data_IF_525860407475
#
_entry.id   IF_525860407475
#
_cell.length_a   1.000
_cell.length_b   1.000
_cell.length_c   1.000
_cell.angle_alpha   90.00
_cell.angle_beta   90.00
_cell.angle_gamma   90.00
#
_symmetry.space_group_name_H-M   'P 1'
#
loop_
_entity.id
_entity.type
_entity.pdbx_description
1 polymer ?
#
# COMPACT_ATOMS: atom_id res chain seq x y z
N UNK A 1 75.29 18.16 -12.70
CA UNK A 1 74.26 17.20 -12.75
C UNK A 1 74.08 15.91 -11.55
N UNK A 2 72.54 15.92 -11.00
CA UNK A 2 71.93 14.90 -11.03
C UNK A 2 70.66 15.30 -9.43
N UNK A 3 69.61 15.86 -9.50
CA UNK A 3 68.30 15.43 -9.80
C UNK A 3 67.53 15.26 -8.62
N UNK A 4 66.71 16.10 -8.27
CA UNK A 4 65.84 16.08 -6.84
C UNK A 4 64.83 15.28 -7.18
N UNK A 5 64.33 14.23 -6.12
CA UNK A 5 63.35 13.56 -6.17
C UNK A 5 61.96 13.97 -5.65
N UNK A 6 61.23 14.79 -6.41
CA UNK A 6 59.61 14.64 -5.93
C UNK A 6 58.88 13.58 -5.85
N UNK A 7 58.66 13.91 -4.30
CA UNK A 7 57.67 12.42 -4.21
C UNK A 7 56.52 12.96 -4.24
N UNK A 8 55.59 12.31 -5.08
CA UNK A 8 54.01 12.74 -5.37
C UNK A 8 53.46 12.04 -4.73
N UNK A 9 52.87 11.74 -3.04
CA UNK A 9 51.98 11.33 -2.83
C UNK A 9 50.31 11.07 -3.61
N UNK A 10 49.64 10.97 -4.81
CA UNK A 10 48.42 10.64 -5.06
C UNK A 10 48.09 9.84 -3.98
N UNK A 11 46.79 11.28 -3.52
CA UNK A 11 45.58 11.06 -2.49
C UNK A 11 44.51 10.62 -3.68
N UNK A 12 44.11 9.24 -3.38
CA UNK A 12 42.98 8.14 -3.88
C UNK A 12 41.89 8.84 -3.48
N UNK A 13 41.06 9.48 -3.84
CA UNK A 13 39.65 10.11 -3.47
C UNK A 13 38.66 8.80 -4.03
N UNK A 14 38.72 7.63 -3.35
CA UNK A 14 37.60 6.97 -3.74
C UNK A 14 36.05 7.61 -3.64
N UNK A 15 35.55 7.97 -4.43
CA UNK A 15 34.07 8.57 -4.36
C UNK A 15 33.28 7.89 -4.40
N UNK A 16 32.73 7.28 -2.90
CA UNK A 16 31.63 5.63 -2.95
C UNK A 16 30.36 6.99 -3.84
N UNK A 17 30.04 6.71 -4.38
CA UNK A 17 28.60 6.75 -5.68
C UNK A 17 27.57 5.80 -4.72
N UNK A 18 27.18 6.26 -3.63
CA UNK A 18 25.83 5.67 -2.81
C UNK A 18 24.93 6.12 -3.72
N UNK A 19 24.60 5.21 -4.88
CA UNK A 19 22.95 5.46 -5.17
C UNK A 19 21.91 4.75 -4.66
N UNK A 20 21.18 6.06 -4.14
CA UNK A 20 20.38 5.70 -3.17
C UNK A 20 19.19 4.60 -4.12
N UNK A 21 19.50 3.25 -3.62
CA UNK A 21 18.27 2.14 -4.26
C UNK A 21 16.90 2.61 -3.91
N UNK A 22 16.20 3.33 -5.32
CA UNK A 22 14.89 3.74 -4.82
C UNK A 22 14.16 2.81 -5.56
N UNK A 23 13.51 1.96 -5.32
CA UNK A 23 11.89 1.15 -5.95
C UNK A 23 11.54 2.39 -7.05
N UNK A 24 10.49 1.55 -8.00
CA UNK A 24 10.21 2.55 -9.08
C UNK A 24 8.61 2.24 -9.07
N UNK A 25 7.90 3.37 -9.97
CA UNK A 25 6.31 3.13 -9.80
C UNK A 25 6.17 3.20 -11.67
N UNK A 26 5.64 2.24 -11.98
CA UNK A 26 5.37 1.92 -13.70
C UNK A 26 4.31 2.50 -13.57
N UNK A 27 3.20 3.48 -14.31
CA UNK A 27 2.25 3.44 -15.01
C UNK A 27 1.37 2.04 -15.74
N UNK A 28 0.32 1.73 -15.58
CA UNK A 28 -0.75 0.55 -15.94
C UNK A 28 -1.63 1.48 -16.56
N UNK A 29 -2.40 0.82 -17.75
CA UNK A 29 -3.45 1.41 -18.33
C UNK A 29 -4.46 0.57 -16.93
N UNK A 30 -6.07 0.60 -17.69
CA UNK A 30 -7.40 0.38 -16.77
C UNK A 30 -7.05 -1.40 -16.77
N UNK A 31 -7.67 -1.52 -15.89
CA UNK A 31 -7.91 -2.87 -15.04
C UNK A 31 -8.83 -3.77 -16.28
N UNK A 32 -8.76 -4.53 -16.79
CA UNK A 32 -9.05 -5.25 -18.06
C UNK A 32 -9.14 -6.79 -17.57
N UNK A 33 -8.72 -7.34 -16.14
CA UNK A 33 -8.93 -8.90 -16.11
C UNK A 33 -10.15 -9.07 -15.80
N UNK A 34 -10.82 -9.86 -16.57
CA UNK A 34 -12.09 -10.55 -16.13
C UNK A 34 -12.77 -11.59 -15.05
N UNK A 35 -11.29 -11.75 -14.29
CA UNK A 35 -11.09 -12.35 -13.25
C UNK A 35 -12.03 -11.85 -11.92
N UNK A 36 -11.79 -9.79 -12.25
CA UNK A 36 -12.43 -8.76 -11.46
C UNK A 36 -13.75 -8.68 -11.90
N UNK A 37 -14.55 -9.00 -10.77
CA UNK A 37 -16.13 -8.58 -11.66
C UNK A 37 -16.29 -7.57 -11.98
N UNK A 38 -16.94 -6.87 -13.36
CA UNK A 38 -17.57 -5.70 -13.77
C UNK A 38 -17.92 -5.03 -13.15
N UNK A 39 -18.60 -5.13 -12.25
CA UNK A 39 -19.06 -3.76 -11.38
C UNK A 39 -17.70 -3.20 -10.52
N UNK A 40 -16.94 -4.34 -10.10
CA UNK A 40 -16.03 -3.48 -9.34
C UNK A 40 -14.84 -2.72 -10.49
N UNK A 41 -14.43 -3.68 -11.44
CA UNK A 41 -13.57 -2.89 -12.62
C UNK A 41 -14.21 -1.52 -13.19
N UNK A 42 -15.32 -1.44 -13.16
CA UNK A 42 -15.50 0.25 -13.70
C UNK A 42 -16.26 1.57 -12.63
N UNK A 43 -15.43 1.17 -11.17
CA UNK A 43 -15.16 1.69 -10.64
C UNK A 43 -13.93 2.24 -10.27
N UNK A 44 -13.18 1.22 -10.96
CA UNK A 44 -11.57 1.97 -10.68
C UNK A 44 -11.11 3.22 -11.53
N UNK A 45 -10.14 3.79 -11.38
CA UNK A 45 -9.53 4.56 -12.23
C UNK A 45 -8.87 3.95 -13.51
N UNK A 46 -8.55 4.67 -14.66
CA UNK A 46 -7.58 4.25 -15.86
C UNK A 46 -6.67 4.28 -15.66
N UNK A 47 -5.74 4.80 -14.41
CA UNK A 47 -4.52 4.39 -14.51
C UNK A 47 -4.71 3.79 -13.18
N UNK A 48 -3.54 2.16 -13.44
CA UNK A 48 -2.95 1.94 -12.87
C UNK A 48 -1.26 1.89 -12.53
N UNK A 49 -0.90 1.20 -11.63
CA UNK A 49 0.49 1.31 -10.65
C UNK A 49 1.05 0.41 -10.66
N UNK A 50 2.27 -0.08 -11.46
CA UNK A 50 3.03 -1.24 -10.71
C UNK A 50 3.80 -0.68 -10.17
N UNK A 51 4.21 -1.43 -8.59
CA UNK A 51 5.01 -1.20 -7.94
C UNK A 51 6.70 -2.06 -7.82
N UNK A 52 7.31 -1.66 -8.47
CA UNK A 52 8.93 -2.35 -8.27
C UNK A 52 9.73 -2.13 -7.09
N UNK A 53 10.34 -3.05 -6.45
CA UNK A 53 11.41 -2.60 -5.37
C UNK A 53 12.64 -2.03 -6.00
N UNK A 54 13.39 -2.24 -4.87
CA UNK A 54 15.22 -1.93 -5.64
C UNK A 54 15.65 -2.71 -6.67
N UNK A 55 15.28 -4.26 -5.96
CA UNK A 55 16.09 -5.39 -6.97
C UNK A 55 15.09 -5.66 -8.51
N UNK A 56 14.62 -4.78 -8.25
CA UNK A 56 13.73 -4.47 -9.76
C UNK A 56 12.02 -5.02 -9.15
N UNK A 57 12.07 -6.24 -8.75
CA UNK A 57 11.01 -7.20 -8.53
C UNK A 57 9.76 -7.06 -8.25
N UNK A 58 8.73 -7.05 -8.65
CA UNK A 58 7.41 -6.42 -8.25
C UNK A 58 6.90 -7.06 -7.19
N UNK A 59 6.37 -5.67 -6.18
CA UNK A 59 5.96 -5.80 -4.59
C UNK A 59 4.19 -6.47 -5.05
N UNK A 60 3.37 -5.29 -6.24
CA UNK A 60 2.08 -5.32 -6.15
C UNK A 60 1.73 -4.44 -7.25
N UNK A 61 0.88 -4.39 -8.29
CA UNK A 61 0.23 -3.62 -9.18
C UNK A 61 -1.48 -3.20 -8.40
N UNK A 62 -1.64 -1.77 -8.58
CA UNK A 62 -2.64 -0.76 -7.79
C UNK A 62 -3.35 -0.40 -8.90
N UNK A 63 -5.18 -0.67 -8.46
CA UNK A 63 -5.47 0.06 -9.49
C UNK A 63 -6.53 0.95 -8.33
N UNK A 64 -6.61 2.23 -7.92
CA UNK A 64 -7.35 2.95 -7.01
C UNK A 64 -9.20 3.65 -7.73
N UNK A 65 -10.09 3.48 -6.52
CA UNK A 65 -11.26 3.68 -6.79
C UNK A 65 -11.47 4.75 -7.39
N UNK A 66 -11.92 5.39 -8.44
CA UNK A 66 -11.86 6.86 -9.20
C UNK A 66 -12.83 8.02 -8.43
N UNK A 67 -13.68 7.58 -7.83
CA UNK A 67 -15.00 8.55 -6.31
C UNK A 67 -14.83 7.57 -5.37
N UNK A 68 -13.88 7.59 -4.59
CA UNK A 68 -14.61 6.94 -3.30
C UNK A 68 -15.31 7.77 -2.01
N UNK A 69 -16.36 7.02 -1.52
CA UNK A 69 -17.34 7.62 -0.69
C UNK A 69 -16.86 8.11 0.25
N UNK A 70 -17.03 9.61 0.39
CA UNK A 70 -16.54 9.99 2.02
C UNK A 70 -17.63 10.00 3.06
N UNK A 71 -17.44 9.92 4.57
CA UNK A 71 -18.08 10.80 5.44
C UNK A 71 -17.45 12.03 5.77
N UNK A 72 -18.55 12.75 6.05
CA UNK A 72 -17.82 14.20 7.44
C UNK A 72 -16.75 13.47 8.24
N UNK A 73 -15.69 14.34 8.27
CA UNK A 73 -14.22 14.33 9.20
C UNK A 73 -14.72 13.88 10.61
N UNK A 74 -14.01 13.03 11.13
CA UNK A 74 -14.31 12.81 12.41
C UNK A 74 -12.82 13.48 13.18
N UNK A 75 -12.76 14.02 14.36
CA UNK A 75 -11.82 14.13 14.57
C UNK A 75 -10.92 12.81 15.79
N UNK A 76 -9.81 12.35 15.81
CA UNK A 76 -9.07 11.23 16.52
C UNK A 76 -7.50 11.47 16.30
N UNK A 77 -6.88 10.96 17.54
CA UNK A 77 -5.29 11.48 17.79
C UNK A 77 -4.88 9.82 16.82
N UNK A 78 -5.70 9.00 16.43
CA UNK A 78 -5.28 7.25 16.39
C UNK A 78 -5.36 7.21 14.84
N UNK A 79 -6.23 8.18 13.79
CA UNK A 79 -6.67 7.49 12.66
C UNK A 79 -6.65 9.06 11.81
N UNK A 80 -6.04 8.66 10.61
CA UNK A 80 -5.54 9.64 9.82
C UNK A 80 -6.34 10.11 8.29
N UNK A 81 -7.16 8.75 8.10
CA UNK A 81 -8.21 8.75 7.34
C UNK A 81 -9.48 9.09 7.43
N UNK A 82 -9.84 9.74 8.27
CA UNK A 82 -10.79 10.42 8.89
C UNK A 82 -12.13 10.45 8.34
N UNK A 83 -12.40 10.78 6.93
CA UNK A 83 -12.72 10.98 5.65
C UNK A 83 -13.44 9.36 4.63
N UNK A 84 -13.16 8.26 5.52
CA UNK A 84 -13.06 6.93 5.30
C UNK A 84 -14.00 6.53 6.03
N UNK A 85 -15.16 5.61 5.62
CA UNK A 85 -15.93 5.10 6.65
C UNK A 85 -15.45 3.63 6.57
N UNK A 86 -15.30 2.69 8.10
CA UNK A 86 -15.26 1.10 7.60
C UNK A 86 -16.19 0.83 6.68
N UNK A 87 -14.93 -0.43 5.80
CA UNK A 87 -15.86 -1.07 4.88
C UNK A 87 -15.57 -0.50 3.49
N UNK A 88 -15.33 1.12 3.32
CA UNK A 88 -15.41 1.78 2.24
C UNK A 88 -14.21 0.73 1.68
N UNK A 89 -14.87 0.56 -0.08
CA UNK A 89 -13.87 0.11 -1.20
C UNK A 89 -13.09 0.95 -1.71
N UNK A 90 -11.90 0.58 -1.66
CA UNK A 90 -10.88 2.20 -2.20
C UNK A 90 -10.01 1.71 -3.27
N UNK A 91 -10.14 0.28 -3.16
CA UNK A 91 -9.32 0.14 -5.00
C UNK A 91 -8.98 -1.65 -5.09
N UNK A 92 -8.34 -2.30 -6.21
CA UNK A 92 -7.79 -3.14 -6.15
C UNK A 92 -5.97 -3.49 -6.01
N UNK A 93 -5.80 -4.64 -5.49
CA UNK A 93 -4.28 -4.87 -5.23
C UNK A 93 -4.20 -6.37 -6.22
N UNK A 94 -3.06 -6.26 -7.00
CA UNK A 94 -3.11 -7.72 -7.53
C UNK A 94 -1.45 -7.80 -6.73
N UNK A 95 -1.31 -9.02 -6.47
CA UNK A 95 0.10 -9.94 -6.24
C UNK A 95 0.31 -10.77 -7.29
N UNK A 96 1.36 -10.06 -8.55
CA UNK A 96 1.71 -11.27 -9.42
C UNK A 96 2.88 -12.11 -8.77
N UNK A 97 3.12 -12.48 -7.92
CA UNK A 97 3.82 -13.55 -7.21
C UNK A 97 3.67 -13.68 -5.81
N UNK A 98 3.43 -14.73 -4.98
CA UNK A 98 3.24 -14.72 -3.48
C UNK A 98 3.65 -13.83 -2.71
N UNK A 99 2.65 -13.05 -2.06
CA UNK A 99 3.17 -11.49 -1.57
C UNK A 99 3.08 -11.81 -0.02
N UNK A 100 3.29 -10.93 0.86
CA UNK A 100 2.81 -10.70 2.33
C UNK A 100 1.85 -9.04 2.83
N UNK A 101 1.34 -9.79 3.80
CA UNK A 101 0.33 -9.04 4.30
C UNK A 101 1.52 -8.19 5.14
N UNK A 102 1.39 -7.20 6.33
CA UNK A 102 2.07 -6.39 6.98
C UNK A 102 2.00 -7.22 8.58
N UNK A 103 0.67 -8.09 8.62
CA UNK A 103 1.24 -9.38 9.82
C UNK A 103 2.68 -10.02 9.40
N UNK A 104 2.94 -10.19 8.30
CA UNK A 104 4.21 -10.98 7.79
C UNK A 104 3.30 -11.96 6.76
N UNK A 105 2.52 -12.27 6.83
CA UNK A 105 1.38 -13.77 6.36
C UNK A 105 1.40 -13.72 5.11
N UNK A 106 1.88 -14.65 4.19
CA UNK A 106 1.89 -15.40 2.75
C UNK A 106 0.43 -14.76 2.37
N UNK A 107 0.09 -14.28 1.10
CA UNK A 107 -0.64 -14.21 0.05
C UNK A 107 -0.53 -14.47 -0.87
N UNK A 108 -1.45 -15.62 -1.19
CA UNK A 108 -1.22 -16.08 -2.92
C UNK A 108 -1.55 -14.82 -4.01
N UNK A 109 -0.83 -15.30 -4.98
CA UNK A 109 -0.73 -14.39 -6.25
C UNK A 109 -2.50 -14.43 -6.58
N UNK A 110 -2.64 -13.02 -7.11
CA UNK A 110 -4.03 -12.93 -7.30
C UNK A 110 -4.75 -11.71 -6.98
N UNK A 111 -5.84 -11.07 -7.61
CA UNK A 111 -6.30 -10.08 -7.28
C UNK A 111 -6.93 -10.10 -6.06
N UNK A 112 -6.98 -8.63 -5.19
CA UNK A 112 -7.74 -8.66 -3.84
C UNK A 112 -8.57 -6.96 -4.32
N UNK A 113 -9.63 -7.39 -3.42
CA UNK A 113 -10.32 -5.88 -3.26
C UNK A 113 -9.46 -5.07 -1.98
N UNK A 114 -9.65 -3.98 -1.65
CA UNK A 114 -8.89 -3.46 -0.73
C UNK A 114 -10.19 -2.38 -0.14
N UNK A 115 -10.48 -3.15 1.33
CA UNK A 115 -11.44 -2.63 2.16
C UNK A 115 -11.02 -1.88 3.22
N UNK A 116 -11.41 -0.27 3.42
CA UNK A 116 -10.68 0.21 4.71
C UNK A 116 -11.44 -0.33 6.15
N UNK A 117 -10.15 -0.53 6.80
CA UNK A 117 -10.80 -1.06 8.42
C UNK A 117 -9.74 -0.41 9.58
N UNK A 118 -10.25 0.02 10.80
CA UNK A 118 -9.67 0.40 12.09
C UNK A 118 -9.53 -0.85 12.89
N UNK A 119 -7.71 -1.05 12.68
CA UNK A 119 -7.46 -1.92 13.97
C UNK A 119 -8.62 -1.99 15.01
N UNK A 120 -8.63 -3.06 16.03
CA UNK A 120 -9.66 -1.91 17.55
C UNK A 120 -8.63 -1.26 18.09
N UNK A 121 -9.18 -0.35 19.37
CA UNK A 121 -8.37 -0.02 20.17
C UNK A 121 -8.60 -0.71 21.49
N UNK A 122 -7.92 -1.81 21.60
CA UNK A 122 -8.09 -2.66 23.14
C UNK A 122 -6.47 -2.52 23.02
N UNK A 123 -6.03 -3.16 23.98
CA UNK A 123 -4.70 -3.43 24.57
C UNK A 123 -3.77 -4.91 23.97
N UNK A 124 -4.89 -5.34 23.04
CA UNK A 124 -4.04 -6.73 22.57
C UNK A 124 -3.54 -5.99 20.88
N UNK A 125 -3.93 -4.66 21.28
CA UNK A 125 -3.52 -4.00 19.47
C UNK A 125 -2.85 -3.11 19.47
N UNK A 126 -2.47 -2.23 20.83
CA UNK A 126 -1.29 -1.32 21.07
C UNK A 126 -0.14 -1.29 20.17
N UNK A 127 0.80 -0.43 19.67
CA UNK A 127 1.81 -1.11 19.32
C UNK A 127 2.45 -1.09 18.00
N UNK A 128 1.25 -2.04 17.55
CA UNK A 128 1.11 -2.57 16.19
C UNK A 128 1.31 -1.89 14.69
N UNK A 129 1.13 -1.11 14.92
CA UNK A 129 1.18 0.20 13.93
C UNK A 129 1.10 2.04 14.23
N UNK A 130 1.96 2.39 13.90
CA UNK A 130 1.80 4.37 13.87
C UNK A 130 0.45 4.76 14.22
N UNK A 131 -0.39 4.23 13.29
CA UNK A 131 -2.01 4.72 13.06
C UNK A 131 -2.77 3.51 13.60
N UNK A 132 -4.02 3.93 13.38
CA UNK A 132 -4.99 1.67 13.12
C UNK A 132 -5.91 2.43 11.85
N UNK A 133 -4.93 3.02 10.42
CA UNK A 133 -5.75 2.88 9.05
C UNK A 133 -5.43 1.49 8.76
N UNK A 134 -6.08 0.99 7.99
CA UNK A 134 -5.68 -0.41 7.03
C UNK A 134 -6.75 -0.72 6.39
N UNK A 135 -6.23 -1.08 5.39
CA UNK A 135 -6.87 -1.99 4.54
C UNK A 135 -7.07 -3.30 4.21
N UNK A 136 -8.02 -4.29 4.27
CA UNK A 136 -7.85 -5.32 4.50
C UNK A 136 -8.53 -6.05 2.96
N UNK A 137 -7.61 -7.10 2.55
CA UNK A 137 -7.56 -8.08 1.59
C UNK A 137 -8.71 -8.72 1.53
N UNK A 138 -9.15 -8.45 0.22
CA UNK A 138 -10.62 -9.44 0.15
C UNK A 138 -10.15 -10.07 -1.09
N UNK A 139 -10.11 -11.66 -1.00
CA UNK A 139 -10.29 -12.06 -2.79
C UNK A 139 -11.68 -11.53 -3.48
N UNK A 140 -11.48 -11.18 -4.31
CA UNK A 140 -12.28 -10.57 -5.63
C UNK A 140 -13.19 -11.25 -5.89
N UNK A 141 -13.13 -12.37 -5.96
CA UNK A 141 -14.17 -13.65 -6.36
C UNK A 141 -15.43 -13.21 -4.63
N UNK A 142 -14.98 -13.02 -3.61
CA UNK A 142 -15.72 -12.72 -2.52
C UNK A 142 -16.22 -11.85 -2.44
N UNK A 143 -16.45 -10.56 -2.75
CA UNK A 143 -16.24 -9.08 -2.69
C UNK A 143 -16.52 -8.65 -4.41
N UNK A 144 -18.15 -8.85 -4.69
CA UNK A 144 -18.40 -8.46 -6.08
C UNK A 144 -18.91 -7.09 -6.22
N UNK A 145 -19.57 -6.70 -5.23
CA UNK A 145 -20.05 -5.18 -5.17
C UNK A 145 -19.38 -4.16 -4.46
N UNK A 146 -18.95 -3.05 -5.45
CA UNK A 146 -17.82 -1.88 -4.65
C UNK A 146 -18.44 -1.31 -4.27
N UNK A 147 -19.87 -1.36 -3.81
CA UNK A 147 -20.76 -0.24 -2.48
C UNK A 147 -21.36 -1.13 -1.71
N UNK A 148 -21.31 -2.21 -1.41
CA UNK A 148 -21.45 -3.17 -0.14
C UNK A 148 -20.47 -2.69 0.59
N UNK A 149 -21.83 -2.46 2.22
CA UNK A 149 -20.91 -2.37 3.58
C UNK A 149 -21.23 -3.52 4.29
N UNK A 150 -19.85 -4.40 5.21
CA UNK A 150 -20.13 -5.30 5.15
C UNK A 150 -19.68 -4.74 7.14
N UNK A 151 -20.37 -5.05 8.14
CA UNK A 151 -20.43 -5.24 9.76
C UNK A 151 -18.50 -5.76 9.74
N UNK A 152 -17.61 -5.24 10.78
CA UNK A 152 -16.46 -5.87 11.09
C UNK A 152 -16.11 -6.68 11.24
N UNK A 153 -16.87 -7.82 11.84
CA UNK A 153 -16.62 -9.36 12.00
C UNK A 153 -17.15 -9.69 10.71
N UNK A 154 -18.06 -9.90 9.64
CA UNK A 154 -17.93 -9.96 8.48
C UNK A 154 -17.02 -9.60 7.66
N UNK A 155 -16.48 -8.61 7.40
CA UNK A 155 -15.31 -7.82 6.80
C UNK A 155 -13.98 -8.53 6.95
N UNK A 156 -13.82 -9.06 8.34
CA UNK A 156 -12.65 -9.79 9.23
C UNK A 156 -12.55 -11.51 8.33
N UNK A 157 -13.89 -11.81 8.58
CA UNK A 157 -14.53 -12.90 7.72
C UNK A 157 -13.97 -13.36 6.82
N UNK A 158 -14.43 -12.29 6.05
CA UNK A 158 -13.74 -12.40 4.46
C UNK A 158 -12.62 -12.58 3.85
N UNK A 159 -11.65 -11.64 4.93
CA UNK A 159 -10.38 -11.01 4.50
C UNK A 159 -9.47 -12.36 4.90
N UNK A 160 -9.67 -12.82 5.96
CA UNK A 160 -8.97 -14.32 6.08
C UNK A 160 -9.06 -15.13 5.20
N UNK A 161 -10.37 -14.99 4.81
CA UNK A 161 -10.13 -16.24 2.92
C UNK A 161 -9.18 -15.67 2.11
N UNK A 162 -8.72 -14.58 2.15
CA UNK A 162 -6.92 -14.24 1.36
C UNK A 162 -5.62 -14.94 2.01
N UNK A 163 -5.54 -14.75 3.34
CA UNK A 163 -4.77 -15.70 3.91
C UNK A 163 -4.74 -17.04 4.00
N UNK A 164 -5.75 -17.62 3.75
CA UNK A 164 -6.36 -19.00 4.97
C UNK A 164 -5.80 -19.47 6.27
N UNK A 165 -5.25 -18.03 7.32
CA UNK A 165 -5.49 -18.50 8.52
C UNK A 165 -6.70 -17.65 9.30
N UNK A 166 -6.46 -17.43 10.52
CA UNK A 166 -7.61 -17.24 11.72
C UNK A 166 -7.14 -15.74 11.80
N UNK A 167 -6.30 -14.92 11.29
CA UNK A 167 -6.16 -13.76 11.01
C UNK A 167 -6.21 -12.98 9.50
N UNK A 168 -6.77 -12.33 9.72
CA UNK A 168 -7.71 -10.95 8.63
C UNK A 168 -5.86 -10.70 7.61
N UNK A 169 -6.25 -10.86 6.36
CA UNK A 169 -4.78 -10.01 5.75
C UNK A 169 -5.05 -8.61 5.80
N UNK A 170 -4.40 -7.75 6.49
CA UNK A 170 -4.27 -6.40 6.91
C UNK A 170 -2.78 -5.82 5.73
N UNK A 171 -3.31 -4.47 5.57
CA UNK A 171 -2.04 -3.66 5.09
C UNK A 171 -1.99 -2.48 5.61
N UNK A 172 -0.81 -1.58 6.23
CA UNK A 172 -1.10 -0.91 6.53
C UNK A 172 -1.10 0.58 5.90
N UNK A 173 -1.86 1.38 6.46
CA UNK A 173 -2.09 2.81 5.65
C UNK A 173 -1.01 3.53 6.52
N UNK A 174 -0.19 4.74 6.01
CA UNK A 174 0.93 5.23 6.41
C UNK A 174 0.77 6.88 5.97
N UNK A 175 1.54 8.06 6.92
CA UNK A 175 1.38 9.13 6.59
C UNK A 175 1.57 9.39 4.88
N UNK A 176 1.17 9.93 4.27
CA UNK A 176 1.21 10.35 2.46
C UNK A 176 2.50 10.75 2.28
N UNK A 177 3.29 10.76 1.30
CA UNK A 177 4.47 11.47 1.45
C UNK A 177 3.81 13.03 0.42
N UNK A 178 2.49 12.70 -0.11
CA UNK A 178 1.85 14.04 -0.81
C UNK A 178 0.87 13.26 -2.32
N UNK A 179 0.39 14.13 -2.94
CA UNK A 179 -0.54 13.31 -3.79
C UNK A 179 -0.09 12.93 -5.05
N UNK A 180 0.81 13.00 -5.58
CA UNK A 180 2.16 12.53 -6.36
C UNK A 180 2.32 11.09 -5.94
N UNK A 181 2.01 10.45 -7.37
CA UNK A 181 2.69 9.14 -7.42
C UNK A 181 3.82 9.07 -6.76
N UNK A 182 4.68 8.52 -5.84
CA UNK A 182 5.63 8.18 -5.25
C UNK A 182 5.85 6.70 -4.53
N UNK A 183 7.11 6.24 -4.26
CA UNK A 183 7.84 5.04 -3.32
C UNK A 183 8.58 5.56 -2.86
N UNK A 184 8.21 5.37 -1.74
CA UNK A 184 9.64 5.78 -0.69
C UNK A 184 9.59 4.67 0.12
N UNK A 185 10.53 4.60 1.00
CA UNK A 185 11.23 3.49 2.08
C UNK A 185 11.19 4.10 3.64
N UNK A 186 10.99 3.81 4.72
CA UNK A 186 10.84 4.44 5.59
C UNK A 186 11.71 3.70 6.97
N UNK A 187 12.15 4.06 7.94
CA UNK A 187 13.10 4.04 8.60
C UNK A 187 12.81 2.58 9.24
N UNK A 188 11.50 1.78 9.41
CA UNK A 188 11.42 0.27 9.60
C UNK A 188 11.58 -0.50 8.03
N UNK A 189 12.30 -0.28 7.15
CA UNK A 189 12.74 -0.59 5.87
C UNK A 189 11.10 -0.95 5.43
N UNK A 190 9.34 -0.26 5.49
CA UNK A 190 8.65 -0.51 5.12
C UNK A 190 8.19 0.55 3.68
N UNK A 191 8.26 0.13 2.59
CA UNK A 191 7.78 0.34 0.91
C UNK A 191 6.44 0.90 1.26
N UNK A 192 6.25 2.22 1.00
CA UNK A 192 5.26 3.35 0.97
C UNK A 192 4.83 3.93 -0.11
N UNK A 193 3.86 2.85 -1.12
CA UNK A 193 3.21 3.84 -2.36
C UNK A 193 2.19 5.09 -1.62
N UNK A 194 2.58 6.55 -2.73
CA UNK A 194 1.53 7.46 -2.41
C UNK A 194 1.33 7.78 -3.38
N UNK A 195 -0.16 7.91 -3.29
CA UNK A 195 -1.00 8.72 -4.69
C UNK A 195 -1.94 9.65 -3.95
N UNK A 196 -3.08 10.08 -5.16
CA UNK A 196 -3.77 10.68 -4.77
C UNK A 196 -5.32 9.70 -4.15
N UNK A 197 -5.85 9.85 -3.58
CA UNK A 197 -7.55 9.21 -3.72
C UNK A 197 -8.42 10.50 -4.07
N UNK A 198 -8.99 10.17 -4.95
CA UNK A 198 -10.28 10.74 -5.41
C UNK A 198 -11.65 10.77 -4.94
N UNK A 199 -12.05 11.56 -3.67
CA UNK A 199 -12.99 11.29 -3.12
C UNK A 199 -14.17 11.96 -3.68
N UNK A 200 -15.86 11.30 -3.53
CA UNK A 200 -16.63 11.47 -4.35
C UNK A 200 -17.07 13.37 -3.88
N UNK A 201 -17.07 13.87 -3.40
CA UNK A 201 -16.90 15.19 -2.94
C UNK A 201 -16.00 16.01 -4.11
N UNK A 202 -14.81 15.04 -4.76
CA UNK A 202 -13.86 15.88 -5.97
C UNK A 202 -12.72 16.33 -4.84
N UNK A 203 -12.55 15.70 -3.63
CA UNK A 203 -11.64 16.08 -2.66
C UNK A 203 -10.10 15.46 -3.52
N UNK A 204 -9.12 15.85 -3.24
CA UNK A 204 -7.82 14.70 -3.69
C UNK A 204 -7.28 14.25 -2.37
N UNK A 205 -7.75 12.86 -1.89
CA UNK A 205 -7.14 12.65 -0.13
C UNK A 205 -5.92 12.21 -0.47
N UNK A 206 -4.63 12.72 -0.59
CA UNK A 206 -3.30 11.70 0.01
C UNK A 206 -3.41 10.61 0.40
N UNK A 207 -2.47 9.71 0.01
CA UNK A 207 -2.99 8.42 0.49
C UNK A 207 -1.81 7.70 -0.04
N UNK A 208 -1.31 6.72 1.50
CA UNK A 208 -0.40 6.25 1.76
C UNK A 208 -0.34 4.72 1.85
N UNK A 209 -0.16 3.50 1.14
CA UNK A 209 0.06 2.45 1.71
C UNK A 209 1.27 1.65 2.17
N UNK A 210 1.57 1.04 3.27
CA UNK A 210 3.01 -0.10 3.19
C UNK A 210 2.21 -1.11 1.77
N UNK A 211 3.28 -1.26 1.18
CA UNK A 211 3.03 -2.22 -0.01
C UNK A 211 4.12 -3.57 -0.01
N UNK A 212 5.26 -3.21 1.11
CA UNK A 212 5.94 -3.89 1.60
C UNK A 212 6.83 -3.68 2.90
N UNK A 213 6.39 -4.93 3.68
CA UNK A 213 6.97 -4.50 5.47
C UNK A 213 6.00 -5.51 6.33
N UNK A 214 6.24 -5.11 7.37
CA UNK A 214 5.57 -5.74 8.43
C UNK A 214 5.53 -4.96 9.72
N UNK A 215 4.52 -5.57 10.75
CA UNK A 215 4.62 -4.34 12.34
C UNK A 215 5.59 -5.35 12.95
N UNK A 216 6.06 -4.36 13.49
CA UNK A 216 7.38 -4.47 14.77
C UNK A 216 7.06 -5.63 15.20
N UNK A 217 7.70 -6.41 15.47
CA UNK A 217 7.51 -7.68 16.47
C UNK A 217 8.29 -7.01 17.89
#
# INVERSE_FOLDING_TARGET
MRKAAVLIIGVLVLSLICTAQNGKIETLGPLTDTSVPDAVRQTLDSKGYRVLLDDNSPACELWLRKNVPAQPKKDSQDVIYTQLAESTFVGVLRFPKTGSDFRGQAIPAGYYTLRYALIPNDGNHLGVAPNRDFLLLLPVASDADPNASFKFQDLVALSRTATGTKHPGPLSLAQPAGTAPALSKDDQDHWIFSAAVKLASGEELPFGLVVKGTAQQ
#
